data_IF_625967487309
#
_entry.id   IF_625967487309
#
_cell.length_a   1.000
_cell.length_b   1.000
_cell.length_c   1.000
_cell.angle_alpha   90.00
_cell.angle_beta   90.00
_cell.angle_gamma   90.00
#
_symmetry.space_group_name_H-M   'P 1'
#
loop_
_entity.id
_entity.type
_entity.pdbx_description
1 polymer ?
#
# COMPACT_ATOMS: atom_id res chain seq x y z
N UNK A 1 -22.51 -14.99 59.08
CA UNK A 1 -22.01 -13.97 57.69
C UNK A 1 -20.65 -13.68 57.89
N UNK A 2 -19.81 -15.01 57.78
CA UNK A 2 -18.44 -14.57 57.26
C UNK A 2 -18.24 -15.46 56.20
N UNK A 3 -18.46 -16.18 55.54
CA UNK A 3 -17.94 -17.21 54.45
C UNK A 3 -18.81 -16.46 53.19
N UNK A 4 -19.70 -15.12 52.86
CA UNK A 4 -20.10 -14.66 51.35
C UNK A 4 -19.34 -13.37 51.02
N UNK A 5 -18.65 -13.31 51.75
CA UNK A 5 -17.35 -12.11 52.09
C UNK A 5 -16.01 -12.45 50.94
N UNK A 6 -15.69 -13.29 51.35
CA UNK A 6 -14.37 -14.04 50.41
C UNK A 6 -14.64 -14.56 49.27
N UNK A 7 -15.96 -14.60 48.57
CA UNK A 7 -15.45 -14.87 46.92
C UNK A 7 -15.82 -13.69 46.11
N UNK A 8 -15.65 -12.52 47.34
CA UNK A 8 -15.85 -11.00 46.19
C UNK A 8 -14.73 -10.48 46.05
N UNK A 9 -13.86 -11.18 46.02
CA UNK A 9 -11.98 -10.33 46.02
C UNK A 9 -11.64 -11.33 44.43
N UNK A 10 -12.40 -11.63 43.75
CA UNK A 10 -10.99 -12.44 42.80
C UNK A 10 -11.80 -11.77 41.51
N UNK A 11 -12.62 -10.72 41.80
CA UNK A 11 -12.77 -10.11 40.35
C UNK A 11 -11.67 -8.65 40.03
N UNK A 12 -10.71 -8.66 40.53
CA UNK A 12 -9.59 -7.55 39.99
C UNK A 12 -9.16 -7.82 38.82
N UNK A 13 -10.33 -6.98 37.77
CA UNK A 13 -9.90 -6.57 36.46
C UNK A 13 -8.42 -7.22 35.73
N UNK A 14 -9.22 -8.29 34.77
CA UNK A 14 -8.06 -8.85 33.92
C UNK A 14 -8.91 -7.81 32.40
N UNK A 15 -8.35 -6.56 33.18
CA UNK A 15 -8.13 -4.90 32.05
C UNK A 15 -6.84 -5.86 30.85
N UNK A 16 -7.35 -6.69 30.28
CA UNK A 16 -6.50 -6.71 28.94
C UNK A 16 -5.89 -5.19 28.31
N UNK A 17 -4.58 -4.66 28.69
CA UNK A 17 -4.17 -3.83 27.92
C UNK A 17 -3.73 -4.04 26.97
N UNK A 18 -4.90 -3.83 26.10
CA UNK A 18 -4.96 -3.68 24.59
C UNK A 18 -3.68 -2.78 24.26
N UNK A 19 -2.65 -3.28 24.37
CA UNK A 19 -1.53 -1.81 23.86
C UNK A 19 -1.80 -1.30 22.58
N UNK A 20 -1.83 0.00 22.44
CA UNK A 20 -2.63 0.97 21.43
C UNK A 20 -2.14 0.32 19.91
N UNK A 21 -2.59 0.38 18.92
CA UNK A 21 -1.89 -0.06 17.67
C UNK A 21 -1.32 0.53 16.93
N UNK A 22 -0.17 0.44 16.65
CA UNK A 22 0.99 1.13 16.38
C UNK A 22 0.22 1.99 14.64
N UNK A 23 0.52 2.84 14.30
CA UNK A 23 -0.35 3.62 13.39
C UNK A 23 0.91 4.10 12.17
N UNK A 24 1.02 3.52 11.21
CA UNK A 24 1.76 3.20 10.24
C UNK A 24 1.46 4.34 9.02
N UNK A 25 0.06 5.07 9.28
CA UNK A 25 -0.16 5.74 8.41
C UNK A 25 0.86 7.01 7.84
N UNK A 26 1.45 7.39 9.08
CA UNK A 26 2.74 8.52 8.30
C UNK A 26 3.41 7.95 7.20
N UNK A 27 3.99 7.00 7.60
CA UNK A 27 4.75 6.45 6.59
C UNK A 27 4.59 6.26 5.28
N UNK A 28 3.18 6.10 5.05
CA UNK A 28 2.63 5.55 4.31
C UNK A 28 1.70 6.69 3.34
N UNK A 29 1.38 7.48 4.19
CA UNK A 29 0.65 8.96 3.35
C UNK A 29 1.43 9.11 2.22
N UNK A 30 2.59 9.65 2.05
CA UNK A 30 2.84 9.58 0.48
C UNK A 30 2.53 8.74 -0.75
N UNK A 31 1.91 7.92 -0.63
CA UNK A 31 1.26 6.60 -1.49
C UNK A 31 0.14 7.25 -1.92
N UNK A 32 -0.79 8.03 -1.20
CA UNK A 32 -2.22 8.86 -1.03
C UNK A 32 -2.15 9.85 -2.63
N UNK A 33 -0.46 10.20 -2.62
CA UNK A 33 0.09 11.29 -3.64
C UNK A 33 0.67 10.56 -4.57
N UNK A 34 0.14 9.77 -5.89
CA UNK A 34 0.22 9.30 -6.78
C UNK A 34 1.58 7.96 -7.15
N UNK A 35 1.19 7.35 -5.71
CA UNK A 35 1.86 5.99 -5.42
C UNK A 35 3.52 6.46 -5.33
N UNK A 36 3.55 7.56 -4.46
CA UNK A 36 4.93 7.94 -3.90
C UNK A 36 5.25 7.53 -2.47
N UNK A 37 6.29 7.08 -2.48
CA UNK A 37 6.64 6.93 -1.06
C UNK A 37 8.24 6.97 -0.81
N UNK A 38 8.40 7.25 0.32
CA UNK A 38 9.57 7.27 0.51
C UNK A 38 10.48 6.39 1.21
N UNK A 39 11.67 6.60 0.49
CA UNK A 39 12.52 5.43 0.45
C UNK A 39 14.00 5.53 1.24
N UNK A 40 13.66 6.61 2.21
CA UNK A 40 14.79 6.62 3.18
C UNK A 40 13.43 6.35 4.61
N UNK A 41 12.53 6.09 4.32
CA UNK A 41 11.14 6.24 5.59
C UNK A 41 11.17 4.77 5.42
N UNK A 42 10.75 3.91 4.40
CA UNK A 42 10.37 2.33 4.23
C UNK A 42 11.47 1.55 4.51
N UNK A 43 11.50 0.45 4.84
CA UNK A 43 12.87 -0.68 4.84
C UNK A 43 12.47 -1.44 3.69
N UNK A 44 13.14 -1.62 2.74
CA UNK A 44 14.08 -2.20 1.70
C UNK A 44 14.67 -3.50 1.82
N UNK A 45 15.40 -3.57 3.15
CA UNK A 45 16.01 -4.84 3.46
C UNK A 45 15.36 -4.70 4.96
N UNK A 46 16.24 -6.23 5.15
CA UNK A 46 16.32 -6.60 7.12
C UNK A 46 17.07 -5.87 7.91
N UNK A 47 18.13 -5.07 7.43
CA UNK A 47 19.18 -3.90 7.74
C UNK A 47 18.29 -2.67 8.48
N UNK A 48 17.33 -2.90 6.95
CA UNK A 48 16.21 -1.23 7.21
C UNK A 48 15.52 -1.30 8.33
N UNK A 49 15.00 -2.52 8.82
CA UNK A 49 14.16 -2.35 9.91
C UNK A 49 14.80 -1.85 10.84
N UNK A 50 16.00 -2.24 11.62
CA UNK A 50 16.86 -1.29 12.55
C UNK A 50 16.94 0.05 13.14
N UNK A 51 16.76 0.53 11.37
CA UNK A 51 16.42 2.18 11.37
C UNK A 51 15.22 2.80 11.81
N UNK A 52 14.22 1.56 11.75
CA UNK A 52 12.98 2.17 11.81
C UNK A 52 12.89 2.70 13.49
N UNK A 53 11.97 4.01 13.70
CA UNK A 53 11.83 4.16 14.94
C UNK A 53 11.11 2.90 16.03
N UNK A 54 11.43 3.57 17.27
CA UNK A 54 11.21 1.87 18.49
C UNK A 54 10.12 1.48 18.38
N UNK A 55 8.65 2.17 18.17
CA UNK A 55 7.57 2.22 18.08
C UNK A 55 7.46 1.64 16.60
N UNK A 56 7.44 1.35 15.57
CA UNK A 56 6.93 0.74 14.15
C UNK A 56 8.43 -0.78 14.35
N UNK A 57 9.80 -0.47 14.70
CA UNK A 57 9.95 -1.43 15.01
C UNK A 57 9.36 -2.98 15.96
N UNK A 58 9.24 -2.10 17.18
CA UNK A 58 7.86 -3.06 17.71
C UNK A 58 6.87 -3.50 17.35
N UNK A 59 6.25 -3.25 16.24
CA UNK A 59 5.36 -3.56 15.64
C UNK A 59 5.77 -4.87 14.43
N UNK A 60 7.07 -4.92 14.65
CA UNK A 60 7.34 -6.10 13.54
C UNK A 60 7.13 -7.57 14.08
N UNK A 61 6.69 -8.47 13.22
CA UNK A 61 6.41 -9.80 13.72
C UNK A 61 7.40 -10.26 13.19
N UNK A 62 7.84 -10.32 11.81
CA UNK A 62 8.68 -11.10 11.32
C UNK A 62 8.67 -10.19 10.36
N UNK A 63 9.83 -10.86 9.38
CA UNK A 63 10.41 -10.02 8.06
C UNK A 63 11.31 -11.01 7.26
N UNK A 64 10.93 -11.15 5.76
CA UNK A 64 11.75 -11.72 4.70
C UNK A 64 11.90 -11.26 3.62
N UNK A 65 12.70 -11.76 2.97
CA UNK A 65 12.80 -11.06 1.38
C UNK A 65 12.61 -12.25 0.97
N UNK A 66 12.27 -12.11 -0.48
CA UNK A 66 11.86 -13.28 -1.81
C UNK A 66 12.20 -12.47 -3.10
N UNK A 67 12.84 -13.09 -3.54
CA UNK A 67 13.12 -13.30 -5.25
C UNK A 67 11.93 -12.72 -6.00
N UNK A 68 11.76 -11.89 -6.64
CA UNK A 68 10.49 -11.56 -8.01
C UNK A 68 10.87 -12.57 -9.11
N UNK A 69 9.92 -12.24 -10.08
CA UNK A 69 9.91 -13.10 -11.16
C UNK A 69 10.96 -12.09 -12.00
N UNK A 70 11.42 -10.66 -12.17
CA UNK A 70 12.16 -9.70 -12.26
C UNK A 70 13.27 -9.46 -11.89
N UNK A 71 14.27 -10.68 -11.61
CA UNK A 71 15.44 -10.88 -10.83
C UNK A 71 15.06 -9.93 -9.72
N UNK A 72 14.10 -9.04 -9.41
CA UNK A 72 13.66 -8.09 -8.05
C UNK A 72 14.15 -8.62 -6.93
N UNK A 73 14.48 -7.84 -5.67
CA UNK A 73 13.74 -9.04 -4.08
C UNK A 73 12.36 -7.77 -3.85
N UNK A 74 11.57 -8.83 -3.45
CA UNK A 74 10.84 -8.20 -2.50
C UNK A 74 10.77 -8.51 -1.26
N UNK A 75 11.06 -7.19 -0.27
CA UNK A 75 11.03 -7.36 1.26
C UNK A 75 9.30 -7.68 1.57
N UNK A 76 9.25 -8.37 2.13
CA UNK A 76 7.85 -8.66 3.10
C UNK A 76 8.21 -8.34 5.03
N UNK A 77 7.41 -7.25 5.84
CA UNK A 77 7.03 -7.39 6.94
C UNK A 77 5.73 -7.66 7.40
N UNK A 78 5.64 -8.36 8.12
CA UNK A 78 4.89 -8.70 9.09
C UNK A 78 4.10 -8.36 10.24
N UNK A 79 3.07 -7.95 10.34
CA UNK A 79 2.93 -6.65 11.39
C UNK A 79 2.01 -7.31 12.19
N UNK A 80 2.24 -7.02 13.52
CA UNK A 80 1.34 -7.22 14.84
C UNK A 80 0.44 -5.52 15.28
N UNK A 81 -0.41 -5.98 15.58
CA UNK A 81 -0.75 -4.27 16.61
C UNK A 81 -1.01 -3.32 15.77
N UNK A 82 -0.73 -3.51 14.53
CA UNK A 82 -0.90 -2.32 14.07
C UNK A 82 -2.06 -1.62 12.60
N UNK A 83 -2.15 -0.28 12.65
CA UNK A 83 -3.03 -0.19 11.43
C UNK A 83 -2.35 1.14 10.48
N UNK A 84 -3.24 0.99 9.42
CA UNK A 84 -3.07 1.75 8.64
C UNK A 84 -4.09 2.81 7.97
N UNK A 85 -4.84 4.21 7.76
CA UNK A 85 -5.53 4.55 7.40
C UNK A 85 -7.13 4.51 8.12
N UNK A 86 -6.70 4.13 9.71
CA UNK A 86 -7.89 4.13 10.25
C UNK A 86 -8.18 2.15 9.71
N UNK A 87 -7.46 1.54 9.52
CA UNK A 87 -7.62 0.06 9.03
C UNK A 87 -6.62 -1.04 9.57
N UNK A 88 -6.90 -2.45 10.50
CA UNK A 88 -5.96 -3.02 10.81
C UNK A 88 -4.87 -3.17 9.56
N UNK A 89 -3.36 -3.26 9.84
CA UNK A 89 -2.71 -3.35 8.81
C UNK A 89 -1.83 -4.98 9.30
N UNK A 90 -1.94 -5.84 8.79
CA UNK A 90 -1.27 -7.27 8.93
C UNK A 90 0.29 -7.12 8.03
N UNK A 91 0.30 -6.65 6.88
CA UNK A 91 1.44 -6.48 6.20
C UNK A 91 1.93 -5.40 5.17
N UNK A 92 3.19 -5.54 5.36
CA UNK A 92 3.74 -4.44 3.76
C UNK A 92 4.38 -5.40 2.96
N UNK A 93 4.46 -5.59 1.41
CA UNK A 93 5.30 -5.88 1.18
C UNK A 93 6.14 -4.65 0.34
N UNK A 94 7.39 -4.85 -0.34
CA UNK A 94 7.99 -3.41 -0.73
C UNK A 94 9.24 -4.52 -1.53
N UNK A 95 8.97 -3.45 -2.57
CA UNK A 95 10.44 -4.14 -3.76
C UNK A 95 10.31 -2.28 -4.45
N UNK A 96 11.68 -2.12 -4.33
CA UNK A 96 12.76 -0.92 -5.16
C UNK A 96 13.85 -1.55 -5.65
N UNK A 97 14.19 -1.05 -7.31
CA UNK A 97 14.83 -0.54 -7.91
C UNK A 97 15.31 0.60 -8.44
N UNK A 98 16.30 0.90 -9.32
CA UNK A 98 16.74 1.82 -10.25
C UNK A 98 14.98 2.18 -10.85
N UNK A 99 14.44 3.42 -10.88
CA UNK A 99 13.49 3.85 -11.66
C UNK A 99 11.91 2.85 -11.55
N UNK A 100 11.75 2.01 -10.17
CA UNK A 100 10.79 0.92 -10.34
C UNK A 100 10.53 0.94 -8.62
N UNK A 101 9.30 1.42 -8.18
CA UNK A 101 8.60 0.89 -6.81
C UNK A 101 7.29 0.42 -6.95
N UNK A 102 7.11 -0.40 -5.59
CA UNK A 102 6.61 -0.67 -5.38
C UNK A 102 5.82 -1.09 -3.92
N UNK A 103 4.78 -0.83 -3.44
CA UNK A 103 4.07 -1.36 -1.99
C UNK A 103 2.95 -1.69 -1.76
N UNK A 104 3.22 -2.90 -1.93
CA UNK A 104 1.89 -3.75 -1.46
C UNK A 104 1.36 -3.49 0.39
N UNK A 105 -0.11 -3.28 0.84
CA UNK A 105 -0.12 -2.93 1.99
C UNK A 105 -1.48 -4.00 2.26
N UNK A 106 -1.03 -5.28 3.08
CA UNK A 106 -2.11 -5.94 2.90
C UNK A 106 -2.74 -5.51 4.56
N UNK A 107 -3.88 -5.91 4.66
CA UNK A 107 -4.78 -5.28 6.20
C UNK A 107 -5.50 -6.94 6.45
N UNK A 108 -5.81 -6.83 7.76
CA UNK A 108 -6.36 -7.99 8.46
C UNK A 108 -7.68 -8.20 7.99
N UNK A 109 -7.79 -9.34 8.06
CA UNK A 109 -9.20 -10.19 7.16
C UNK A 109 -10.74 -9.11 8.01
N UNK A 110 -11.03 -8.25 9.18
CA UNK A 110 -11.66 -7.98 9.32
C UNK A 110 -11.49 -5.83 9.23
N UNK A 111 -11.24 -6.01 7.92
CA UNK A 111 -10.83 -4.57 7.46
C UNK A 111 -11.44 -4.23 6.81
N UNK A 112 -12.26 -3.00 6.72
CA UNK A 112 -12.68 -2.34 5.07
C UNK A 112 -11.90 -1.65 4.10
N UNK A 113 -11.41 -2.67 3.71
CA UNK A 113 -10.20 -1.76 2.20
C UNK A 113 -11.13 -1.11 1.57
N UNK A 114 -12.40 -1.44 1.16
CA UNK A 114 -13.62 -0.10 0.16
C UNK A 114 -13.08 0.97 0.49
N UNK A 115 -13.36 1.26 1.85
CA UNK A 115 -13.19 2.76 2.59
C UNK A 115 -12.32 3.22 1.95
N UNK A 116 -10.77 2.77 2.01
CA UNK A 116 -9.44 3.04 1.88
C UNK A 116 -9.57 3.35 0.08
N UNK A 117 -10.33 2.77 -0.77
CA UNK A 117 -10.18 2.85 -2.17
C UNK A 117 -9.34 5.00 -2.32
N UNK A 118 -10.72 5.09 -1.85
CA UNK A 118 -11.09 7.10 -2.41
C UNK A 118 -10.10 7.68 -2.23
N UNK A 119 -8.74 7.55 -1.14
CA UNK A 119 -7.91 7.76 -0.50
C UNK A 119 -6.85 7.72 -1.49
N UNK A 120 -6.86 6.69 -2.32
CA UNK A 120 -5.60 6.70 -3.27
C UNK A 120 -5.66 6.95 -4.33
N UNK A 121 -6.93 7.52 -4.45
CA UNK A 121 -7.42 7.99 -5.70
C UNK A 121 -7.45 9.14 -5.98
N UNK A 122 -6.19 10.23 -6.86
CA UNK A 122 -6.51 11.34 -6.79
C UNK A 122 -7.51 12.05 -7.84
N UNK A 123 -8.29 12.90 -7.61
CA UNK A 123 -9.35 13.72 -8.47
C UNK A 123 -8.74 14.08 -9.51
N UNK A 124 -9.27 14.25 -10.69
CA UNK A 124 -8.70 14.81 -12.32
C UNK A 124 -8.84 16.01 -12.12
N UNK A 125 -7.16 16.00 -12.78
CA UNK A 125 -6.95 17.44 -12.90
C UNK A 125 -6.36 17.35 -14.86
N UNK A 126 -8.15 17.33 -15.73
CA UNK A 126 -7.86 17.40 -17.22
C UNK A 126 -7.07 18.72 -17.91
N UNK A 127 -6.29 19.45 -17.06
CA UNK A 127 -5.50 20.33 -17.37
C UNK A 127 -4.12 19.75 -18.41
N UNK A 128 -3.55 19.38 -17.18
CA UNK A 128 -2.29 18.83 -17.65
C UNK A 128 -1.84 17.36 -17.89
N UNK A 129 -2.89 17.29 -18.57
CA UNK A 129 -2.63 15.75 -19.48
C UNK A 129 -2.83 14.75 -18.41
N UNK A 130 -2.84 14.51 -17.09
CA UNK A 130 -3.20 13.40 -15.89
C UNK A 130 -4.48 12.99 -16.36
N UNK A 131 -4.78 11.25 -16.76
CA UNK A 131 -5.86 11.02 -16.97
C UNK A 131 -5.75 10.00 -15.87
N UNK A 132 -6.35 10.45 -14.77
CA UNK A 132 -6.99 9.93 -13.20
C UNK A 132 -8.64 9.06 -14.10
N UNK A 133 -8.06 7.19 -13.63
CA UNK A 133 -8.42 6.54 -12.53
C UNK A 133 -10.02 6.58 -12.31
N UNK A 134 -11.09 5.92 -13.13
CA UNK A 134 -12.31 5.89 -13.00
C UNK A 134 -13.24 4.68 -13.71
N UNK A 135 -13.39 3.62 -13.47
CA UNK A 135 -14.02 2.10 -13.61
C UNK A 135 -12.81 1.61 -14.77
N UNK A 136 -12.63 0.57 -14.62
CA UNK A 136 -12.10 -0.24 -16.50
C UNK A 136 -12.20 0.29 -17.61
N UNK A 137 -11.39 1.07 -17.83
CA UNK A 137 -12.13 1.50 -19.51
C UNK A 137 -10.32 1.38 -20.29
N UNK A 138 -10.34 1.07 -21.10
CA UNK A 138 -8.90 1.16 -22.31
C UNK A 138 -8.66 2.36 -22.26
N UNK A 139 -7.88 3.20 -22.61
CA UNK A 139 -7.40 4.19 -23.26
C UNK A 139 -6.12 5.18 -23.68
N UNK A 140 -6.16 5.56 -24.36
CA UNK A 140 -5.35 5.94 -25.14
C UNK A 140 -4.48 7.57 -24.59
N UNK A 141 -2.85 7.32 -24.15
CA UNK A 141 -2.39 8.38 -24.25
C UNK A 141 -1.39 9.12 -25.01
N UNK A 142 -0.83 9.94 -25.17
CA UNK A 142 -0.04 10.84 -26.67
C UNK A 142 1.00 11.12 -25.92
N UNK A 143 2.02 10.37 -26.06
CA UNK A 143 3.00 10.86 -25.74
C UNK A 143 4.15 12.61 -25.78
N UNK A 144 5.12 12.84 -25.73
CA UNK A 144 5.61 14.29 -26.05
C UNK A 144 5.71 14.05 -27.24
N UNK A 145 5.96 12.93 -28.16
CA UNK A 145 5.88 13.37 -29.79
C UNK A 145 4.36 12.98 -30.59
N UNK A 146 3.95 12.73 -29.82
CA UNK A 146 2.63 12.62 -30.21
C UNK A 146 1.84 11.22 -30.95
N UNK A 147 2.49 10.62 -30.35
CA UNK A 147 1.79 8.83 -30.64
C UNK A 147 1.19 8.64 -29.73
N UNK A 148 0.06 7.93 -30.15
CA UNK A 148 -1.03 7.40 -29.11
C UNK A 148 -0.80 5.99 -29.13
N UNK A 149 -1.12 5.95 -27.46
CA UNK A 149 -0.65 4.66 -27.49
C UNK A 149 -1.53 3.55 -26.24
N UNK A 150 -2.43 2.69 -26.15
CA UNK A 150 -4.00 1.89 -25.63
C UNK A 150 -3.09 1.21 -24.86
N UNK A 151 -3.60 2.04 -22.97
CA UNK A 151 -3.31 1.23 -22.67
C UNK A 151 -4.78 0.57 -21.48
N UNK A 152 -4.51 -1.15 -21.88
CA UNK A 152 -5.42 -1.72 -21.04
C UNK A 152 -5.89 -2.09 -19.51
N UNK A 153 -7.04 -1.32 -19.06
CA UNK A 153 -6.97 -1.64 -17.87
C UNK A 153 -8.13 -2.93 -17.75
N UNK A 154 -7.77 -3.38 -16.10
CA UNK A 154 -8.24 -4.82 -16.04
C UNK A 154 -9.39 -4.00 -14.81
N UNK A 155 -10.41 -4.75 -14.69
CA UNK A 155 -11.81 -4.43 -13.91
C UNK A 155 -11.11 -4.50 -12.49
N UNK A 156 -10.18 -5.00 -12.03
CA UNK A 156 -9.42 -4.79 -10.61
C UNK A 156 -8.38 -3.63 -10.14
N UNK A 157 -7.53 -3.20 -11.11
CA UNK A 157 -6.98 -2.13 -11.17
C UNK A 157 -7.56 -0.60 -11.62
N UNK A 158 -6.42 0.45 -10.85
CA UNK A 158 -6.77 1.34 -11.22
C UNK A 158 -5.48 2.22 -11.53
N UNK A 159 -5.25 2.69 -12.81
CA UNK A 159 -4.19 3.36 -13.51
C UNK A 159 -4.42 4.84 -13.64
N UNK A 160 -2.89 5.52 -13.38
CA UNK A 160 -3.15 7.20 -13.28
C UNK A 160 -1.78 7.11 -13.72
N UNK A 161 -1.87 7.93 -15.55
CA UNK A 161 -0.86 8.04 -16.19
C UNK A 161 -0.48 9.94 -16.43
N UNK A 162 0.52 9.76 -15.94
CA UNK A 162 0.81 10.92 -16.62
C UNK A 162 1.75 10.91 -17.58
N UNK A 163 1.67 12.41 -18.69
CA UNK A 163 2.17 12.15 -20.03
C UNK A 163 3.67 12.52 -19.70
N UNK A 164 3.88 13.50 -19.03
CA UNK A 164 5.24 13.99 -18.64
C UNK A 164 5.86 12.97 -17.27
N UNK A 165 5.58 12.56 -16.88
CA UNK A 165 6.53 11.27 -15.61
C UNK A 165 5.86 10.26 -15.22
N UNK A 166 6.45 9.75 -14.33
CA UNK A 166 6.49 8.02 -14.09
C UNK A 166 4.67 7.73 -13.97
N UNK A 167 4.71 6.45 -14.74
CA UNK A 167 3.62 5.86 -14.65
C UNK A 167 3.84 5.11 -13.21
N UNK A 168 2.15 5.37 -12.99
CA UNK A 168 1.71 5.04 -11.85
C UNK A 168 0.71 3.48 -11.49
N UNK A 169 0.44 2.88 -10.86
CA UNK A 169 -0.56 1.93 -10.85
C UNK A 169 -1.30 2.14 -9.59
N UNK A 170 -2.36 1.51 -9.44
CA UNK A 170 -3.18 1.75 -7.49
C UNK A 170 -3.90 0.64 -8.29
N UNK A 171 -3.91 -1.33 -7.22
CA UNK A 171 -4.52 -2.26 -7.48
C UNK A 171 -5.20 -2.83 -6.84
N UNK A 172 -6.44 -2.98 -6.14
CA UNK A 172 -6.92 -3.23 -5.35
C UNK A 172 -7.05 -4.78 -5.58
N UNK A 173 -6.53 -5.87 -4.02
CA UNK A 173 -6.75 -7.01 -4.42
C UNK A 173 -7.78 -7.69 -3.57
N UNK A 174 -8.61 -7.89 -3.53
CA UNK A 174 -10.19 -8.32 -2.81
C UNK A 174 -9.85 -9.97 -2.16
N UNK A 175 -8.87 -10.75 -2.87
CA UNK A 175 -9.01 -12.42 -2.11
C UNK A 175 -7.66 -12.04 -1.32
N UNK A 176 -6.81 -10.92 -1.50
CA UNK A 176 -5.75 -11.19 -0.25
C UNK A 176 -5.75 -9.42 0.69
N UNK A 177 -7.39 -9.02 0.24
CA UNK A 177 -7.20 -8.07 1.11
C UNK A 177 -6.64 -6.99 1.36
N UNK A 178 -5.73 -6.94 0.06
CA UNK A 178 -4.50 -6.03 0.22
C UNK A 178 -5.10 -4.55 -0.95
N UNK A 179 -4.17 -3.47 -0.78
CA UNK A 179 -3.79 -2.76 -1.94
C UNK A 179 -2.95 -2.17 -1.71
N UNK A 180 -2.19 -2.13 -3.36
CA UNK A 180 -1.06 -1.97 -4.14
C UNK A 180 -0.74 -1.16 -4.69
N UNK A 181 0.29 -0.29 -4.36
CA UNK A 181 0.70 1.37 -4.95
C UNK A 181 1.95 0.64 -5.99
N UNK A 182 2.25 0.58 -7.27
CA UNK A 182 3.49 0.96 -7.56
C UNK A 182 3.53 2.17 -9.07
N UNK A 183 4.78 2.64 -8.45
CA UNK A 183 5.47 3.80 -9.73
C UNK A 183 6.98 3.40 -10.42
N UNK A 184 6.48 3.60 -11.60
CA UNK A 184 7.57 3.05 -12.69
C UNK A 184 7.79 4.43 -13.60
N UNK A 185 9.22 4.46 -13.69
CA UNK A 185 10.11 5.35 -14.85
C UNK A 185 9.39 5.04 -15.90
N UNK A 186 9.86 3.55 -15.97
CA UNK A 186 9.47 2.83 -17.48
C UNK A 186 7.96 2.89 -17.98
N UNK A 187 7.67 2.95 -19.15
CA UNK A 187 5.81 2.56 -19.47
C UNK A 187 5.94 1.31 -19.79
N UNK A 188 4.89 0.63 -18.94
CA UNK A 188 4.65 -0.96 -19.33
C UNK A 188 3.83 -0.87 -20.78
N UNK A 189 3.80 -2.19 -21.26
CA UNK A 189 3.02 -2.32 -22.17
C UNK A 189 2.74 -2.20 -23.73
N UNK A 190 3.12 -1.39 -24.33
CA UNK A 190 2.56 -0.54 -25.27
C UNK A 190 1.92 -1.30 -26.24
N UNK A 191 0.71 -1.12 -26.62
CA UNK A 191 -0.24 -1.83 -27.47
C UNK A 191 -0.65 -0.45 -28.54
N UNK A 192 -0.57 -0.71 -29.49
CA UNK A 192 -0.80 0.68 -30.66
C UNK A 192 -2.61 0.81 -30.53
N UNK A 193 -3.23 2.20 -30.50
CA UNK A 193 -4.54 2.45 -30.31
C UNK A 193 -4.98 1.77 -32.43
N UNK A 194 -5.97 1.59 -32.35
CA UNK A 194 -6.60 1.60 -33.26
C UNK A 194 -6.89 3.16 -34.12
N UNK A 195 -6.46 3.21 -35.22
CA UNK A 195 -6.90 4.58 -36.18
C UNK A 195 -8.19 5.33 -35.95
#
# INVERSE_FOLDING_TARGET
MKKLLALLLVSTFSSVCYADAVDWTLLLQSMKKGCTFDSEALPYGKSDIGKLPAKYHASVARSHSKQTASDGEAFTIELKNSVAFGQPLSALIIESNEGYGYVKMKFARNADVSKLIPLFTIPTNKQRGMLAVGMAKNFCAKDANGTLTEYQSSQHHWRAVSTDGPWQEFRYHPKENALSCLRSDQYGDELRCPK
#
